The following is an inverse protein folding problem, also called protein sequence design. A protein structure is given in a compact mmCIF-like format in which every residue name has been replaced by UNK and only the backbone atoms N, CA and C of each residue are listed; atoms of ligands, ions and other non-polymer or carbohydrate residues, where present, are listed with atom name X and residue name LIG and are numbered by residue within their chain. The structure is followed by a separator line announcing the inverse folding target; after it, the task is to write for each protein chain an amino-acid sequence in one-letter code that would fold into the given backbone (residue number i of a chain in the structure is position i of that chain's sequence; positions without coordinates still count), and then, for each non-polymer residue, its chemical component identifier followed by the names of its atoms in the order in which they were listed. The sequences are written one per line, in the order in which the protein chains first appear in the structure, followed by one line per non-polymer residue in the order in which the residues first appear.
data_IF_367007574858
#
_entry.id   IF_367007574858
#
_cell.length_a   1.000
_cell.length_b   1.000
_cell.length_c   1.000
_cell.angle_alpha   90.00
_cell.angle_beta   90.00
_cell.angle_gamma   90.00
#
_symmetry.space_group_name_H-M   'P 1'
#
loop_
_entity.id
_entity.type
_entity.pdbx_description
1 polymer ?
#
# COMPACT_ATOMS: atom_id res chain seq x y z
N UNK A 1 -14.86 3.13 -7.79
CA UNK A 1 -13.92 1.79 -8.11
C UNK A 1 -13.39 1.92 -6.44
N UNK A 2 -12.85 0.46 -6.45
CA UNK A 2 -12.96 -0.01 -5.16
C UNK A 2 -11.21 0.73 -4.98
N UNK A 3 -10.56 1.16 -4.06
CA UNK A 3 -9.39 1.47 -3.58
C UNK A 3 -8.59 1.54 -1.90
N UNK A 4 -7.65 1.19 -1.52
CA UNK A 4 -7.21 1.38 -0.07
C UNK A 4 -6.66 2.00 -0.28
N UNK A 5 -6.13 3.01 0.76
CA UNK A 5 -5.39 3.94 1.46
C UNK A 5 -3.86 3.31 2.25
N UNK A 6 -2.98 3.53 1.40
CA UNK A 6 -1.68 3.08 2.04
C UNK A 6 -0.72 4.20 1.92
N UNK A 7 -0.10 4.27 3.30
CA UNK A 7 0.73 5.18 3.82
C UNK A 7 2.17 5.14 4.08
N UNK A 8 2.96 6.00 3.15
CA UNK A 8 4.52 5.43 3.47
C UNK A 8 5.25 6.07 4.82
N UNK A 9 5.88 5.64 5.19
CA UNK A 9 6.32 6.28 6.29
C UNK A 9 7.42 7.47 5.90
N UNK A 10 8.04 7.87 5.25
CA UNK A 10 9.18 8.88 4.77
C UNK A 10 8.57 10.03 4.83
N UNK A 11 7.17 10.07 3.80
CA UNK A 11 6.47 11.27 3.66
C UNK A 11 5.28 11.89 4.87
N UNK A 12 4.38 10.43 5.46
CA UNK A 12 3.47 10.46 5.94
C UNK A 12 1.81 10.63 5.45
N UNK A 13 2.29 10.42 4.30
CA UNK A 13 1.06 10.83 2.87
C UNK A 13 0.03 9.24 2.84
N UNK A 14 -0.63 9.45 2.67
CA UNK A 14 -1.72 8.62 2.14
C UNK A 14 -1.76 8.44 0.86
N UNK A 15 -2.17 7.15 -0.03
CA UNK A 15 -2.50 7.42 -1.60
C UNK A 15 -3.20 6.06 -1.66
N UNK A 16 -3.99 6.41 -2.69
CA UNK A 16 -4.94 5.04 -3.12
C UNK A 16 -4.42 4.38 -4.34
N UNK A 17 -4.56 3.09 -4.02
CA UNK A 17 -3.89 2.16 -4.86
C UNK A 17 -5.24 1.02 -4.89
N UNK A 18 -5.06 0.47 -6.05
CA UNK A 18 -5.50 -0.77 -6.68
C UNK A 18 -5.96 -2.05 -5.85
N UNK A 19 -6.68 -2.51 -5.01
CA UNK A 19 -6.15 -3.48 -4.44
C UNK A 19 -6.49 -5.05 -5.45
N UNK A 20 -6.82 -4.90 -6.37
CA UNK A 20 -6.79 -5.95 -7.42
C UNK A 20 -7.42 -7.22 -6.73
N UNK A 21 -7.62 -8.33 -6.93
CA UNK A 21 -7.78 -9.09 -6.19
C UNK A 21 -7.75 -9.60 -5.04
N UNK A 22 -6.74 -9.01 -3.84
CA UNK A 22 -5.99 -9.22 -2.77
C UNK A 22 -6.98 -9.04 -1.92
N UNK A 23 -7.52 -10.00 -0.78
CA UNK A 23 -8.02 -9.23 0.50
C UNK A 23 -6.90 -8.32 1.32
N UNK A 24 -7.48 -7.07 1.18
CA UNK A 24 -6.12 -6.50 2.08
C UNK A 24 -7.39 -5.69 3.38
N UNK A 25 -7.10 -5.32 4.12
CA UNK A 25 -7.46 -4.96 5.62
C UNK A 25 -6.69 -3.92 6.15
N UNK A 26 -7.40 -2.98 6.66
CA UNK A 26 -6.61 -1.81 7.46
C UNK A 26 -5.24 -2.61 8.46
N UNK A 27 -4.21 -2.32 8.70
CA UNK A 27 -3.07 -2.59 9.20
C UNK A 27 -2.35 -3.45 8.11
N UNK A 28 -2.80 -4.04 7.12
CA UNK A 28 -2.51 -4.98 6.57
C UNK A 28 -1.04 -3.88 5.89
N UNK A 29 0.54 -4.62 5.56
CA UNK A 29 1.48 -4.09 4.94
C UNK A 29 1.00 -4.57 3.10
N UNK A 30 1.42 -3.68 1.99
CA UNK A 30 1.49 -4.18 1.02
C UNK A 30 2.64 -3.27 0.04
N UNK A 31 2.96 -4.36 -1.01
CA UNK A 31 4.09 -3.87 -1.84
C UNK A 31 3.34 -3.40 -2.48
N UNK A 32 3.94 -2.05 -3.43
CA UNK A 32 3.33 -1.50 -4.21
C UNK A 32 4.73 -1.30 -5.63
N UNK A 33 4.45 -0.24 -6.62
CA UNK A 33 5.83 0.37 -7.60
C UNK A 33 5.43 1.85 -7.51
N UNK A 34 6.34 2.44 -6.64
CA UNK A 34 6.59 3.61 -7.35
C UNK A 34 7.55 4.68 -8.24
N UNK A 35 7.47 5.75 -8.17
CA UNK A 35 8.73 6.38 -9.02
C UNK A 35 9.96 5.63 -8.54
N UNK A 36 10.13 5.76 -7.37
CA UNK A 36 11.21 4.88 -6.32
C UNK A 36 11.90 3.99 -6.52
N UNK A 37 10.46 2.70 -7.29
CA UNK A 37 10.54 1.45 -7.28
C UNK A 37 9.58 0.83 -6.41
N UNK A 38 9.90 -0.20 -6.39
CA UNK A 38 9.34 -1.36 -5.19
C UNK A 38 8.98 -0.54 -3.66
N UNK A 39 7.60 -0.66 -3.14
CA UNK A 39 8.37 0.05 -1.78
C UNK A 39 6.96 -0.88 -1.12
N UNK A 40 7.11 -0.83 0.48
CA UNK A 40 6.22 -1.75 1.48
C UNK A 40 5.61 -0.34 1.70
N UNK A 41 4.17 -0.17 1.97
CA UNK A 41 3.23 0.49 2.80
C UNK A 41 2.31 -0.29 3.57
N UNK A 42 2.10 0.40 4.69
CA UNK A 42 1.16 0.10 5.47
C UNK A 42 -0.46 0.93 5.06
N UNK A 43 -1.54 -0.25 4.88
CA UNK A 43 -2.76 -0.35 4.49
C UNK A 43 -3.52 0.49 6.10
N UNK A 44 -3.66 2.14 5.77
CA UNK A 44 -4.82 2.61 6.62
C UNK A 44 -6.05 2.65 6.21
N UNK A 45 -6.42 2.14 5.28
CA UNK A 45 -7.95 2.19 5.07
C UNK A 45 -7.93 0.95 4.36
N UNK A 46 -8.91 -0.01 4.63
CA UNK A 46 -9.44 -0.67 3.58
C UNK A 46 -9.67 -0.56 2.37
N UNK A 47 -9.95 -1.87 1.70
CA UNK A 47 -10.91 -1.47 0.39
C UNK A 47 -12.20 -0.45 0.62
N UNK A 48 -12.54 0.22 -0.11
CA UNK A 48 -13.67 1.63 -0.11
C UNK A 48 -13.79 2.15 -1.30
N UNK A 49 -14.93 2.40 -1.23
CA UNK A 49 -15.36 2.81 -2.97
C UNK A 49 -15.32 4.20 -2.97
N UNK A 50 -15.10 4.93 -3.89
CA UNK A 50 -14.40 6.12 -4.15
C UNK A 50 -15.03 6.73 -5.75
N UNK A 51 -16.08 7.34 -5.17
CA UNK A 51 -16.66 8.18 -6.70
C UNK A 51 -15.87 8.80 -7.11
N UNK A 52 -15.85 8.77 -8.65
CA UNK A 52 -15.71 9.80 -9.88
C UNK A 52 -14.32 9.97 -9.73
N UNK A 53 -13.97 8.94 -9.36
CA UNK A 53 -12.33 8.71 -9.64
C UNK A 53 -11.33 9.23 -10.83
N UNK A 54 -11.03 9.68 -11.64
CA UNK A 54 -10.54 10.32 -12.64
C UNK A 54 -9.01 9.61 -13.36
N UNK A 55 -8.50 9.49 -12.00
CA UNK A 55 -7.12 9.24 -12.23
C UNK A 55 -6.85 7.38 -12.38
N UNK A 56 -5.91 7.16 -12.77
CA UNK A 56 -5.27 6.16 -12.87
C UNK A 56 -4.57 5.47 -11.84
N UNK A 57 -5.37 4.57 -10.96
CA UNK A 57 -4.81 4.06 -10.04
C UNK A 57 -3.81 3.13 -10.08
N UNK A 58 -2.67 3.01 -9.34
CA UNK A 58 -1.35 1.92 -9.88
C UNK A 58 -2.13 0.45 -8.80
N UNK A 59 -1.71 -0.05 -9.44
CA UNK A 59 -2.43 -1.63 -8.33
C UNK A 59 -1.10 -2.30 -7.38
N UNK A 60 -1.49 -2.94 -6.21
CA UNK A 60 -0.83 -3.34 -5.35
C UNK A 60 -0.41 -4.71 -6.22
N UNK A 61 1.11 -5.15 -5.60
CA UNK A 61 2.06 -5.87 -6.60
C UNK A 61 1.84 -6.94 -5.29
N UNK A 62 1.44 -7.18 -4.52
CA UNK A 62 1.16 -7.92 -3.28
C UNK A 62 1.32 -7.59 -2.01
N UNK A 63 0.08 -8.64 -1.03
CA UNK A 63 0.15 -8.19 0.29
C UNK A 63 1.47 -8.97 0.92
N UNK A 64 2.29 -7.75 1.50
CA UNK A 64 3.52 -8.16 2.43
C UNK A 64 3.40 -9.12 3.57
N UNK A 65 4.36 -10.65 3.58
CA UNK A 65 4.19 -11.20 4.44
C UNK A 65 5.09 -11.17 4.96
N UNK A 66 5.45 -11.91 6.47
CA UNK A 66 6.00 -11.94 7.72
C UNK A 66 7.65 -11.51 7.50
N UNK A 67 8.39 -12.30 6.58
CA UNK A 67 9.30 -11.37 5.87
C UNK A 67 9.50 -10.50 5.15
N UNK A 68 8.72 -9.98 4.64
CA UNK A 68 8.71 -8.36 3.93
C UNK A 68 8.83 -7.59 5.37
N UNK A 69 7.93 -7.73 6.43
CA UNK A 69 7.62 -6.67 7.15
C UNK A 69 8.71 -6.89 8.42
N UNK A 70 9.38 -7.63 7.85
CA UNK A 70 10.94 -7.92 8.91
C UNK A 70 11.75 -7.04 8.33
N UNK A 71 11.69 -7.38 6.99
CA UNK A 71 13.05 -6.44 6.41
C UNK A 71 12.55 -4.85 6.68
N UNK A 72 11.35 -4.88 6.52
CA UNK A 72 11.61 -2.71 6.80
C UNK A 72 11.85 -2.75 7.89
N UNK A 73 11.45 -3.46 8.62
CA UNK A 73 12.05 -3.10 10.05
C UNK A 73 13.69 -3.11 10.71
N UNK A 74 13.78 -3.75 9.98
CA UNK A 74 15.27 -4.09 10.27
C UNK A 74 15.91 -2.66 9.74
N UNK A 75 15.49 -2.08 7.89
CA UNK A 75 16.20 -1.32 7.38
C UNK A 75 16.03 0.08 7.97
N UNK A 76 15.01 0.12 9.07
CA UNK A 76 15.07 1.38 9.97
C UNK A 76 15.65 1.56 10.92
N UNK A 77 16.86 0.66 11.12
CA UNK A 77 17.79 0.73 12.39
C UNK A 77 18.94 1.69 12.31
N UNK A 78 19.25 2.00 10.80
CA UNK A 78 20.25 2.61 10.26
C UNK A 78 20.19 4.70 10.89
#
# INVERSE_FOLDING_TARGET
MKVISVKFKENGRSYYFDPCDFEIKEGDYVIVTTARGTECGEVVRASHEVPGFSREVKPVIRVADAVDIRRMRQNRTD
#
